data_IF_571199283875
#
_entry.id   IF_571199283875
#
_cell.length_a   1.000
_cell.length_b   1.000
_cell.length_c   1.000
_cell.angle_alpha   90.00
_cell.angle_beta   90.00
_cell.angle_gamma   90.00
#
_symmetry.space_group_name_H-M   'P 1'
#
loop_
_entity.id
_entity.type
_entity.pdbx_description
1 polymer ?
#
# COMPACT_ATOMS: atom_id res chain seq x y z
N UNK A 1 77.84 32.11 31.79
CA UNK A 1 76.62 31.18 31.90
C UNK A 1 75.34 31.13 30.60
N UNK A 2 75.34 30.02 29.63
CA UNK A 2 74.53 30.21 28.43
C UNK A 2 73.30 29.38 28.81
N UNK A 3 72.12 29.89 28.84
CA UNK A 3 70.59 29.43 29.07
C UNK A 3 70.55 28.90 27.50
N UNK A 4 70.07 27.45 27.71
CA UNK A 4 69.73 26.64 26.99
C UNK A 4 67.56 26.62 26.91
N UNK A 5 67.30 27.05 25.35
CA UNK A 5 65.52 26.68 25.41
C UNK A 5 65.67 25.98 25.04
N UNK A 6 65.02 25.36 25.20
CA UNK A 6 64.07 23.90 24.85
C UNK A 6 63.01 23.91 24.07
N UNK A 7 62.96 24.41 22.52
CA UNK A 7 61.71 24.25 22.02
C UNK A 7 60.72 22.53 22.16
N UNK A 8 59.40 23.20 22.41
CA UNK A 8 58.30 22.43 22.46
C UNK A 8 57.75 22.66 20.92
N UNK A 9 57.85 21.27 20.28
CA UNK A 9 56.89 21.16 19.11
C UNK A 9 55.67 20.32 19.45
N UNK A 10 54.99 21.11 19.17
CA UNK A 10 53.43 20.52 19.17
C UNK A 10 53.01 20.13 17.85
N UNK A 11 52.62 18.18 18.04
CA UNK A 11 52.16 17.85 16.84
C UNK A 11 50.80 17.82 17.01
N UNK A 12 50.16 18.93 15.82
CA UNK A 12 48.88 18.72 15.71
C UNK A 12 48.60 17.52 14.74
N UNK A 13 47.87 16.80 15.57
CA UNK A 13 47.34 15.77 15.03
C UNK A 13 45.88 16.32 14.12
N UNK A 14 46.01 16.61 12.68
CA UNK A 14 44.95 16.53 12.21
C UNK A 14 43.74 15.28 12.10
N UNK A 15 42.41 15.13 12.70
CA UNK A 15 41.77 14.00 12.26
C UNK A 15 41.25 14.18 11.00
N UNK A 16 41.76 13.38 9.83
CA UNK A 16 40.89 13.10 8.47
C UNK A 16 39.34 12.59 8.99
N UNK A 17 38.77 13.72 9.22
CA UNK A 17 36.74 13.38 8.70
C UNK A 17 36.79 12.43 7.80
N UNK A 18 36.42 11.20 7.51
CA UNK A 18 36.40 10.80 6.38
C UNK A 18 34.93 11.29 5.49
N UNK A 19 35.68 11.86 4.34
CA UNK A 19 34.53 12.56 3.26
C UNK A 19 33.32 11.51 2.94
N UNK A 20 32.37 11.99 3.57
CA UNK A 20 31.27 11.56 2.53
C UNK A 20 31.38 11.58 1.07
N UNK A 21 31.17 10.65 0.45
CA UNK A 21 31.15 10.47 -0.70
C UNK A 21 29.47 10.97 -1.15
N UNK A 22 29.83 12.35 -1.59
CA UNK A 22 28.74 13.07 -2.35
C UNK A 22 27.81 11.90 -3.22
N UNK A 23 26.81 11.34 -3.06
CA UNK A 23 26.21 10.49 -3.76
C UNK A 23 25.88 11.73 -5.18
N UNK A 24 26.26 11.49 -6.72
CA UNK A 24 25.63 11.96 -7.79
C UNK A 24 24.24 12.57 -7.54
N UNK A 25 24.07 13.64 -7.85
CA UNK A 25 22.52 14.21 -6.85
C UNK A 25 21.67 14.29 -8.77
N UNK A 26 21.95 13.76 -9.49
CA UNK A 26 21.27 13.92 -10.93
C UNK A 26 20.68 12.49 -11.52
N UNK A 27 20.74 11.42 -10.78
CA UNK A 27 19.83 10.28 -11.86
C UNK A 27 18.66 9.63 -11.04
N UNK A 28 18.25 10.24 -9.79
CA UNK A 28 17.57 9.74 -8.68
C UNK A 28 16.73 11.07 -8.14
N UNK A 29 15.10 10.90 -8.07
CA UNK A 29 14.59 11.70 -7.30
C UNK A 29 12.95 12.10 -8.55
N UNK A 30 12.43 13.16 -7.75
CA UNK A 30 11.16 13.55 -8.30
C UNK A 30 11.54 14.47 -9.56
N UNK A 31 10.41 13.76 -10.88
CA UNK A 31 11.05 14.82 -11.50
C UNK A 31 12.00 13.85 -12.66
N UNK A 32 12.37 13.27 -12.12
CA UNK A 32 14.05 12.45 -12.86
C UNK A 32 13.28 11.88 -14.32
N UNK A 33 14.46 11.94 -15.34
CA UNK A 33 13.69 11.92 -16.42
C UNK A 33 14.25 9.97 -16.56
N UNK A 34 15.16 9.20 -15.49
CA UNK A 34 15.17 8.30 -15.18
C UNK A 34 15.35 7.98 -13.80
N UNK A 35 14.25 6.88 -13.49
CA UNK A 35 13.98 6.29 -12.25
C UNK A 35 15.71 5.27 -11.81
N UNK A 36 15.83 4.93 -10.27
CA UNK A 36 17.06 3.85 -10.36
C UNK A 36 15.99 2.68 -10.38
N UNK A 37 17.04 1.66 -11.47
CA UNK A 37 16.72 0.31 -11.93
C UNK A 37 17.80 -0.69 -11.01
N UNK A 38 17.10 -0.99 -9.80
CA UNK A 38 18.09 -2.10 -8.96
C UNK A 38 18.13 -3.38 -9.63
N UNK A 39 17.72 -3.81 -10.33
CA UNK A 39 18.03 -4.67 -11.33
C UNK A 39 19.32 -4.66 -12.04
N UNK A 40 19.04 -3.92 -12.97
CA UNK A 40 20.52 -3.17 -13.53
C UNK A 40 21.61 -2.96 -12.73
N UNK A 41 21.54 -2.15 -11.72
CA UNK A 41 22.33 -1.53 -10.50
C UNK A 41 23.18 -2.89 -10.20
N UNK A 42 22.85 -3.57 -9.12
CA UNK A 42 22.77 -4.73 -8.70
C UNK A 42 23.24 -5.94 -8.68
N UNK A 43 21.91 -6.99 -9.91
CA UNK A 43 22.17 -7.75 -10.78
C UNK A 43 22.64 -7.90 -11.85
N UNK A 44 23.04 -6.87 -12.72
CA UNK A 44 23.33 -6.81 -13.87
C UNK A 44 22.01 -7.12 -15.06
N UNK A 45 20.80 -6.71 -14.51
CA UNK A 45 19.72 -7.22 -15.60
C UNK A 45 19.66 -6.22 -16.54
N UNK A 46 19.19 -6.50 -17.55
CA UNK A 46 18.66 -5.44 -18.66
C UNK A 46 17.66 -4.72 -18.37
N UNK A 47 17.36 -3.58 -18.49
CA UNK A 47 16.26 -2.91 -18.56
C UNK A 47 15.05 -3.70 -19.17
N UNK A 48 15.07 -4.25 -20.71
CA UNK A 48 14.38 -5.11 -21.32
C UNK A 48 13.56 -5.97 -20.58
N UNK A 49 14.69 -6.66 -19.99
CA UNK A 49 14.29 -8.00 -19.10
C UNK A 49 13.53 -7.81 -17.79
N UNK A 50 13.70 -6.49 -17.23
CA UNK A 50 12.96 -6.35 -15.92
C UNK A 50 11.84 -5.43 -16.69
N UNK A 51 11.51 -5.50 -17.65
CA UNK A 51 9.54 -4.78 -18.25
C UNK A 51 9.21 -5.68 -18.63
N UNK A 52 10.23 -7.01 -19.90
CA UNK A 52 9.44 -8.26 -20.30
C UNK A 52 8.73 -8.76 -18.90
N UNK A 53 9.49 -9.21 -17.87
CA UNK A 53 8.79 -9.74 -16.27
C UNK A 53 7.60 -8.76 -15.79
N UNK A 54 7.91 -7.59 -15.63
CA UNK A 54 6.28 -6.93 -14.93
C UNK A 54 5.17 -7.07 -16.52
N UNK A 55 5.55 -6.84 -17.77
CA UNK A 55 4.39 -7.14 -18.84
C UNK A 55 4.22 -8.83 -18.32
N UNK A 56 4.86 -9.83 -18.27
CA UNK A 56 4.30 -10.89 -18.29
C UNK A 56 3.81 -10.99 -17.06
N UNK A 57 3.97 -10.46 -15.61
CA UNK A 57 3.28 -10.39 -14.41
C UNK A 57 1.58 -9.89 -14.74
N UNK A 58 1.58 -8.60 -15.19
CA UNK A 58 0.56 -8.07 -16.19
C UNK A 58 -0.39 -8.51 -16.32
N UNK A 59 0.18 -9.35 -17.30
CA UNK A 59 -0.45 -10.64 -18.68
C UNK A 59 -1.36 -11.57 -17.58
N UNK A 60 -0.53 -12.22 -16.42
CA UNK A 60 -0.89 -13.54 -15.73
C UNK A 60 -2.10 -12.69 -15.00
N UNK A 61 -1.60 -11.81 -14.22
CA UNK A 61 -2.73 -11.37 -13.08
C UNK A 61 -3.86 -10.47 -13.59
N UNK A 62 -3.70 -10.09 -14.72
CA UNK A 62 -5.09 -9.12 -15.23
C UNK A 62 -5.82 -10.08 -16.42
N UNK A 63 -4.96 -10.74 -16.71
CA UNK A 63 -5.76 -11.45 -17.98
C UNK A 63 -5.41 -12.67 -17.95
N UNK A 64 -4.74 -13.67 -17.13
CA UNK A 64 -4.41 -15.02 -17.10
C UNK A 64 -5.33 -16.30 -17.31
N UNK A 65 -5.34 -17.13 -16.28
CA UNK A 65 -6.49 -18.02 -16.05
C UNK A 65 -7.21 -17.72 -14.75
N UNK A 66 -8.62 -18.01 -15.10
CA UNK A 66 -9.44 -17.12 -13.76
C UNK A 66 -9.60 -18.26 -12.75
N UNK A 67 -8.76 -19.56 -12.63
CA UNK A 67 -9.25 -20.03 -11.55
C UNK A 67 -7.76 -20.06 -10.53
N UNK A 68 -6.49 -20.11 -11.77
CA UNK A 68 -5.26 -19.85 -10.76
C UNK A 68 -4.61 -18.50 -10.32
N UNK A 69 -4.79 -17.74 -11.58
CA UNK A 69 -3.77 -16.53 -11.76
C UNK A 69 -4.08 -14.92 -11.73
N UNK A 70 -5.30 -14.87 -12.42
CA UNK A 70 -6.09 -13.23 -12.18
C UNK A 70 -6.66 -13.40 -11.34
N UNK A 71 -6.91 -11.87 -10.73
CA UNK A 71 -7.12 -11.12 -9.92
C UNK A 71 -7.91 -10.05 -10.39
N UNK A 72 -8.12 -10.23 -12.10
CA UNK A 72 -8.84 -8.48 -12.19
C UNK A 72 -10.03 -9.13 -13.16
N UNK A 73 -11.82 -9.07 -12.99
CA UNK A 73 -12.47 -9.50 -13.89
C UNK A 73 -13.50 -8.72 -14.63
N UNK A 74 -13.80 -9.15 -15.88
CA UNK A 74 -14.77 -8.18 -16.42
C UNK A 74 -15.91 -8.33 -16.01
N UNK A 75 -16.64 -7.52 -15.88
CA UNK A 75 -18.34 -7.39 -15.55
C UNK A 75 -19.60 -7.25 -16.19
N UNK A 76 -19.09 -6.63 -17.40
CA UNK A 76 -20.15 -5.89 -18.57
C UNK A 76 -19.99 -4.47 -18.63
N UNK A 77 -20.72 -3.72 -18.50
CA UNK A 77 -20.39 -2.23 -19.43
C UNK A 77 -21.88 -1.42 -18.50
N UNK A 78 -21.91 -0.11 -18.84
CA UNK A 78 -23.11 0.88 -18.06
C UNK A 78 -22.88 2.02 -19.02
N UNK A 79 -23.46 3.08 -19.05
CA UNK A 79 -23.50 3.86 -19.51
C UNK A 79 -21.97 4.65 -19.63
N UNK A 80 -21.13 4.63 -18.94
CA UNK A 80 -20.14 5.30 -18.81
C UNK A 80 -18.78 4.44 -19.01
N UNK A 81 -19.41 2.90 -19.80
CA UNK A 81 -18.29 1.98 -20.51
C UNK A 81 -18.65 0.34 -20.01
N UNK A 82 -16.97 -0.20 -20.07
CA UNK A 82 -16.79 -1.56 -19.33
C UNK A 82 -16.87 -1.24 -17.84
N UNK A 83 -17.14 -2.35 -17.10
CA UNK A 83 -16.70 -2.50 -15.52
C UNK A 83 -15.94 -3.83 -15.22
N UNK A 84 -15.19 -3.82 -14.37
CA UNK A 84 -14.03 -4.95 -13.95
C UNK A 84 -13.60 -4.21 -12.46
N UNK A 85 -13.37 -5.40 -11.48
CA UNK A 85 -13.16 -5.26 -10.60
C UNK A 85 -11.59 -6.13 -10.29
N UNK A 86 -10.80 -5.80 -9.21
CA UNK A 86 -10.10 -6.90 -9.07
C UNK A 86 -10.21 -7.41 -7.40
N UNK A 87 -10.17 -8.71 -7.47
CA UNK A 87 -10.93 -9.70 -5.95
C UNK A 87 -9.84 -10.42 -5.44
N UNK A 88 -10.10 -9.99 -4.07
CA UNK A 88 -9.18 -10.56 -2.80
C UNK A 88 -9.95 -12.40 -3.32
N UNK A 89 -9.13 -12.82 -3.67
CA UNK A 89 -9.71 -14.62 -3.69
C UNK A 89 -9.67 -15.50 -2.50
N UNK A 90 -8.61 -15.04 -2.01
CA UNK A 90 -8.71 -15.89 -0.41
C UNK A 90 -10.30 -15.30 0.24
N UNK A 91 -10.07 -14.06 0.57
CA UNK A 91 -11.42 -13.43 1.30
C UNK A 91 -13.08 -13.31 0.22
N UNK A 92 -12.55 -13.53 -0.67
CA UNK A 92 -13.65 -13.30 -1.69
C UNK A 92 -14.52 -12.18 -2.07
N UNK A 93 -13.74 -11.26 -1.79
CA UNK A 93 -14.39 -9.98 -2.01
C UNK A 93 -13.29 -8.76 -3.06
N UNK A 94 -14.19 -7.90 -3.44
CA UNK A 94 -13.82 -6.49 -3.70
C UNK A 94 -13.55 -5.50 -3.03
N UNK A 95 -11.79 -5.30 -2.94
CA UNK A 95 -11.70 -4.30 -1.94
C UNK A 95 -11.32 -2.34 -2.38
N UNK A 96 -11.77 -1.73 -2.40
CA UNK A 96 -10.78 -0.08 -2.51
C UNK A 96 -8.96 -0.41 -2.81
N UNK A 97 -9.05 -1.25 -1.63
CA UNK A 97 -7.49 -1.14 -1.82
C UNK A 97 -6.77 -2.09 -3.20
N UNK A 98 -7.49 -3.22 -3.40
CA UNK A 98 -7.23 -3.76 -4.54
C UNK A 98 -7.68 -3.04 -5.92
N UNK A 99 -8.70 -2.62 -5.63
CA UNK A 99 -9.46 -1.59 -6.86
C UNK A 99 -8.01 -0.69 -7.17
N UNK A 100 -7.95 0.64 -6.48
CA UNK A 100 -7.17 1.45 -6.27
C UNK A 100 -5.53 1.17 -6.52
N UNK A 101 -5.21 -0.22 -6.36
CA UNK A 101 -3.59 -0.98 -7.16
C UNK A 101 -3.48 -0.92 -8.14
N UNK A 102 -4.85 -1.99 -8.88
CA UNK A 102 -4.98 -1.98 -10.30
C UNK A 102 -4.91 -0.80 -10.95
N UNK A 103 -5.70 0.32 -10.21
CA UNK A 103 -5.98 1.37 -11.83
C UNK A 103 -3.75 2.17 -11.51
N UNK A 104 -3.84 1.97 -9.92
CA UNK A 104 -2.25 2.67 -10.10
C UNK A 104 -1.35 1.55 -11.48
N UNK A 105 -1.10 0.39 -10.77
CA UNK A 105 -0.70 -0.93 -12.28
C UNK A 105 -0.87 0.07 -13.20
N UNK A 106 -2.47 -0.24 -13.68
CA UNK A 106 -2.88 -0.09 -15.15
C UNK A 106 -2.37 1.82 -15.62
N UNK A 107 -2.37 2.69 -14.91
CA UNK A 107 -1.88 4.06 -15.27
C UNK A 107 -0.25 3.62 -15.56
N UNK A 108 0.50 3.27 -14.70
CA UNK A 108 1.56 3.17 -15.07
C UNK A 108 2.12 2.18 -15.92
N UNK A 109 1.78 1.66 -16.53
CA UNK A 109 1.68 -0.09 -17.50
C UNK A 109 1.21 1.26 -18.59
N UNK A 110 0.69 2.25 -18.77
CA UNK A 110 0.05 2.57 -19.80
C UNK A 110 -1.80 1.95 -20.13
N UNK A 111 -2.40 1.21 -19.61
CA UNK A 111 -3.20 -0.07 -19.38
C UNK A 111 -4.55 1.03 -19.48
N UNK A 112 -5.30 1.99 -20.39
CA UNK A 112 -6.12 3.15 -20.27
C UNK A 112 -7.19 1.88 -19.93
N UNK A 113 -7.71 1.22 -20.60
CA UNK A 113 -9.22 0.43 -20.67
C UNK A 113 -9.33 -0.42 -19.39
N UNK A 114 -8.27 -0.83 -18.50
CA UNK A 114 -8.31 -1.76 -17.46
C UNK A 114 -8.28 -0.79 -16.30
N UNK A 115 -7.53 0.57 -16.75
CA UNK A 115 -8.23 1.24 -15.80
C UNK A 115 -9.20 2.03 -15.00
N UNK A 116 -9.99 2.25 -16.64
CA UNK A 116 -11.33 2.77 -17.08
C UNK A 116 -12.47 2.23 -16.37
N UNK A 117 -12.47 0.93 -16.81
CA UNK A 117 -12.95 0.19 -16.30
C UNK A 117 -13.47 -0.42 -14.47
N UNK A 118 -11.51 -0.24 -14.14
CA UNK A 118 -11.94 -0.36 -12.60
C UNK A 118 -12.59 0.85 -12.07
N UNK A 119 -12.03 1.62 -12.63
CA UNK A 119 -12.44 3.40 -11.76
C UNK A 119 -14.34 3.30 -12.05
N UNK A 120 -14.71 3.15 -13.52
CA UNK A 120 -16.16 3.05 -13.67
C UNK A 120 -17.44 1.81 -12.48
N UNK A 121 -16.08 0.68 -12.39
CA UNK A 121 -16.75 -0.06 -11.20
C UNK A 121 -16.87 0.58 -9.81
N UNK A 122 -15.87 1.21 -9.39
CA UNK A 122 -15.75 1.64 -8.45
C UNK A 122 -16.75 2.81 -8.07
N UNK A 123 -16.84 3.70 -8.79
CA UNK A 123 -18.08 4.84 -8.83
C UNK A 123 -19.22 4.47 -8.94
N UNK A 124 -19.24 3.37 -9.47
CA UNK A 124 -20.91 2.52 -9.70
C UNK A 124 -21.41 1.75 -8.37
N UNK A 125 -20.22 1.12 -8.13
CA UNK A 125 -21.23 0.14 -6.40
C UNK A 125 -20.19 0.73 -5.42
N UNK A 126 -19.01 1.49 -5.29
CA UNK A 126 -18.16 1.21 -4.15
C UNK A 126 -18.68 2.67 -3.38
N UNK A 127 -18.72 3.85 -4.03
CA UNK A 127 -19.21 4.96 -4.00
C UNK A 127 -20.70 5.24 -2.89
N UNK A 128 -20.33 5.81 -1.63
CA UNK A 128 -21.68 6.24 -1.45
C UNK A 128 -22.00 7.79 -1.48
N UNK A 129 -23.61 7.29 -2.34
CA UNK A 129 -24.31 8.65 -2.86
C UNK A 129 -25.17 8.66 -2.04
N UNK A 130 -25.79 8.00 -0.85
CA UNK A 130 -26.52 7.71 -0.08
C UNK A 130 -26.37 9.11 1.37
N UNK A 131 -27.21 10.32 1.27
CA UNK A 131 -26.96 11.33 2.10
C UNK A 131 -26.92 11.42 3.31
N UNK A 132 -28.17 10.19 3.36
CA UNK A 132 -28.39 9.62 4.76
C UNK A 132 -27.40 9.12 5.44
N UNK A 133 -26.71 8.37 5.06
CA UNK A 133 -25.38 7.94 5.22
C UNK A 133 -23.98 8.74 5.63
N UNK A 134 -23.52 8.44 6.78
CA UNK A 134 -22.62 9.04 7.24
C UNK A 134 -21.10 9.20 7.07
N UNK A 135 -20.76 8.52 5.79
CA UNK A 135 -19.97 8.05 5.49
C UNK A 135 -19.97 8.84 3.23
N UNK A 136 -20.94 9.15 3.12
CA UNK A 136 -21.65 10.20 2.11
C UNK A 136 -19.87 10.45 1.40
N UNK A 137 -20.22 10.30 0.06
CA UNK A 137 -18.78 10.99 -1.05
C UNK A 137 -17.68 9.78 -0.31
N UNK A 138 -17.01 9.11 0.41
CA UNK A 138 -16.42 8.37 0.41
C UNK A 138 -16.92 6.82 0.11
N UNK A 139 -15.81 5.72 -0.08
CA UNK A 139 -16.02 4.56 -0.78
C UNK A 139 -16.33 3.74 0.31
N UNK A 140 -17.16 2.66 0.00
CA UNK A 140 -16.89 1.99 0.93
C UNK A 140 -16.36 0.51 0.77
N UNK A 141 -15.21 0.20 1.99
CA UNK A 141 -14.53 -0.63 1.56
C UNK A 141 -14.02 -2.04 1.12
N UNK A 142 -15.10 -2.69 1.12
CA UNK A 142 -15.31 -4.11 0.82
C UNK A 142 -16.74 -4.53 0.26
N UNK A 143 -16.97 -5.58 -1.18
CA UNK A 143 -17.77 -5.95 -1.77
C UNK A 143 -18.10 -7.10 -2.17
N UNK A 144 -19.01 -7.76 -2.41
CA UNK A 144 -19.03 -8.40 -3.27
C UNK A 144 -18.69 -8.66 -4.51
N UNK A 145 -18.58 -9.85 -5.84
CA UNK A 145 -18.20 -9.47 -6.93
C UNK A 145 -19.33 -8.56 -7.37
N UNK A 146 -20.43 -9.30 -7.10
CA UNK A 146 -21.59 -8.56 -7.70
C UNK A 146 -22.17 -7.59 -7.32
N UNK A 147 -21.19 -6.37 -6.77
CA UNK A 147 -21.57 -5.09 -6.38
C UNK A 147 -22.50 -4.98 -4.94
N UNK A 148 -22.78 -6.09 -4.58
CA UNK A 148 -23.47 -5.99 -3.46
C UNK A 148 -22.51 -5.32 -2.04
N UNK A 149 -22.92 -4.37 -1.16
CA UNK A 149 -21.38 -3.64 -0.35
C UNK A 149 -21.32 -5.15 0.92
N UNK A 150 -20.00 -4.78 1.57
CA UNK A 150 -20.18 -6.36 2.62
C UNK A 150 -20.10 -5.36 3.93
N UNK A 151 -19.11 -4.08 3.26
CA UNK A 151 -19.20 -2.52 4.44
C UNK A 151 -19.74 -1.20 4.31
N UNK A 152 -20.03 -0.47 5.07
CA UNK A 152 -20.46 0.49 4.68
C UNK A 152 -19.16 1.58 5.24
N UNK A 153 -18.03 0.96 5.66
CA UNK A 153 -17.20 2.37 6.21
C UNK A 153 -16.42 2.43 5.02
N UNK A 154 -15.06 3.32 4.92
CA UNK A 154 -14.60 3.28 4.16
C UNK A 154 -13.40 3.05 4.92
N UNK A 155 -11.94 3.24 4.38
CA UNK A 155 -10.80 2.84 4.49
C UNK A 155 -9.71 3.69 3.83
N UNK A 156 -8.75 4.82 4.76
CA UNK A 156 -8.28 5.68 3.47
C UNK A 156 -7.20 4.70 2.88
N UNK A 157 -6.64 4.16 2.80
CA UNK A 157 -5.54 3.65 1.62
C UNK A 157 -5.91 3.84 -0.02
N UNK A 158 -7.39 2.93 0.10
CA UNK A 158 -8.25 2.91 -1.30
C UNK A 158 -8.07 4.20 -2.00
N UNK A 159 -9.22 5.27 -1.17
CA UNK A 159 -8.70 6.69 -1.40
C UNK A 159 -7.44 7.38 -1.87
N UNK A 160 -6.48 7.31 -1.14
CA UNK A 160 -5.34 7.78 -1.45
C UNK A 160 -4.84 7.59 -2.82
N UNK A 161 -4.73 5.50 -3.16
CA UNK A 161 -4.38 5.42 -4.50
C UNK A 161 -5.18 5.85 -5.23
N UNK A 162 -6.63 5.87 -4.80
CA UNK A 162 -7.44 6.28 -6.17
C UNK A 162 -7.37 7.63 -6.21
N UNK A 163 -6.83 8.57 -5.54
CA UNK A 163 -6.00 10.09 -5.97
C UNK A 163 -5.73 10.06 -6.63
N UNK A 164 -4.32 9.49 -6.05
CA UNK A 164 -3.06 9.39 -6.76
C UNK A 164 -3.23 9.12 -7.98
N UNK A 165 -3.59 7.91 -8.35
CA UNK A 165 -4.05 7.12 -9.55
C UNK A 165 -4.59 8.30 -10.90
N UNK A 166 -5.78 8.90 -10.14
CA UNK A 166 -6.18 9.67 -11.04
C UNK A 166 -5.61 10.95 -11.48
N UNK A 167 -4.76 11.28 -10.34
CA UNK A 167 -4.12 12.61 -10.71
C UNK A 167 -2.83 12.15 -12.16
N UNK A 168 -2.17 10.97 -12.13
CA UNK A 168 -1.45 10.31 -13.11
C UNK A 168 -2.51 10.47 -14.22
N UNK A 169 -3.86 9.41 -14.30
CA UNK A 169 -4.42 9.43 -15.70
C UNK A 169 -4.33 10.72 -15.78
N UNK A 170 -4.79 11.94 -15.57
CA UNK A 170 -5.49 13.25 -15.77
C UNK A 170 -3.87 13.71 -16.49
N UNK A 171 -2.74 13.54 -16.11
CA UNK A 171 -1.26 14.02 -16.61
C UNK A 171 -0.90 13.05 -17.80
N UNK A 172 -1.40 11.78 -18.18
CA UNK A 172 -1.33 10.61 -18.70
C UNK A 172 -1.89 10.45 -19.85
N UNK A 173 -3.52 10.67 -19.41
CA UNK A 173 -4.02 10.79 -20.58
C UNK A 173 -5.61 11.90 -21.05
N UNK A 174 -5.29 13.35 -20.42
CA UNK A 174 -5.84 14.08 -20.30
C UNK A 174 -6.81 14.10 -19.43
N UNK A 175 -8.15 14.86 -19.18
CA UNK A 175 -9.01 15.06 -18.84
C UNK A 175 -10.38 14.61 -19.49
N UNK A 176 -11.11 13.58 -19.56
CA UNK A 176 -12.20 12.87 -20.30
C UNK A 176 -13.67 13.67 -19.54
N UNK A 177 -14.99 13.44 -20.24
CA UNK A 177 -16.28 13.55 -19.34
C UNK A 177 -17.04 12.77 -18.75
N UNK A 178 -17.59 13.23 -17.68
CA UNK A 178 -18.15 12.55 -16.40
C UNK A 178 -17.01 12.10 -15.78
N UNK A 179 -17.47 10.72 -15.44
CA UNK A 179 -16.35 10.49 -14.08
C UNK A 179 -14.67 10.00 -14.82
N UNK A 180 -14.97 10.18 -15.83
CA UNK A 180 -13.39 10.21 -16.30
C UNK A 180 -12.50 11.66 -16.49
N UNK A 181 -13.22 12.17 -16.12
CA UNK A 181 -12.77 13.97 -15.97
C UNK A 181 -11.77 13.99 -15.03
N UNK A 182 -10.47 13.02 -14.85
CA UNK A 182 -9.33 11.93 -13.70
C UNK A 182 -9.15 13.36 -13.10
N UNK A 183 -8.70 14.77 -13.19
CA UNK A 183 -8.70 15.58 -12.18
C UNK A 183 -9.27 16.25 -11.24
N UNK A 184 -10.96 16.30 -11.42
CA UNK A 184 -11.87 16.59 -10.90
C UNK A 184 -12.25 15.59 -9.85
N UNK A 185 -12.31 14.53 -10.59
CA UNK A 185 -12.45 13.14 -9.58
C UNK A 185 -11.38 12.88 -8.78
N UNK A 186 -9.99 13.25 -8.75
CA UNK A 186 -8.91 13.32 -7.81
C UNK A 186 -8.95 14.44 -6.44
N UNK A 187 -9.25 15.83 -7.39
CA UNK A 187 -9.06 16.87 -6.45
C UNK A 187 -10.44 17.01 -5.41
N UNK A 188 -11.75 16.12 -5.82
CA UNK A 188 -12.43 15.87 -4.98
C UNK A 188 -12.44 14.61 -3.87
N UNK A 189 -11.22 13.66 -3.90
CA UNK A 189 -11.23 12.49 -3.50
C UNK A 189 -10.04 13.41 -2.42
N UNK A 190 -9.29 14.24 -2.75
CA UNK A 190 -8.23 14.86 -1.83
C UNK A 190 -8.50 15.71 -0.79
N UNK A 191 -9.78 16.43 -1.58
CA UNK A 191 -10.47 17.81 -0.66
C UNK A 191 -11.20 17.27 0.72
N UNK A 192 -11.59 15.41 0.26
CA UNK A 192 -13.24 14.91 0.78
C UNK A 192 -11.81 14.54 2.03
N UNK A 193 -11.36 13.97 2.05
CA UNK A 193 -10.17 13.45 3.16
C UNK A 193 -10.06 13.88 3.91
N UNK A 194 -9.76 15.81 3.69
CA UNK A 194 -9.39 16.22 4.71
C UNK A 194 -10.54 17.17 4.99
N UNK A 195 -11.89 17.69 4.51
CA UNK A 195 -12.85 18.28 4.85
C UNK A 195 -14.44 17.51 4.67
N UNK A 196 -14.28 16.13 5.29
CA UNK A 196 -15.72 15.78 5.26
C UNK A 196 -16.17 16.35 6.41
N UNK A 197 -17.24 16.79 6.69
CA UNK A 197 -18.16 17.07 7.71
C UNK A 197 -18.32 15.84 8.65
N UNK A 198 -18.01 16.52 9.91
CA UNK A 198 -18.48 15.21 10.80
C UNK A 198 -20.06 15.47 10.91
N UNK A 199 -20.42 13.73 10.57
CA UNK A 199 -21.79 13.46 9.72
C UNK A 199 -22.19 12.34 10.67
N UNK A 200 -23.46 12.41 11.96
CA UNK A 200 -23.53 11.32 12.83
C UNK A 200 -25.20 10.52 11.89
N UNK A 201 -25.32 9.20 11.76
CA UNK A 201 -26.24 8.38 11.09
C UNK A 201 -25.86 7.14 11.29
N UNK A 202 -27.27 6.40 10.79
CA UNK A 202 -26.91 4.60 10.90
C UNK A 202 -26.74 4.22 9.37
N UNK A 203 -25.81 3.68 9.15
CA UNK A 203 -25.30 3.23 7.81
C UNK A 203 -26.73 2.27 7.25
N UNK A 204 -26.69 2.11 6.13
CA UNK A 204 -27.93 1.09 5.54
C UNK A 204 -27.29 -0.12 5.72
N UNK A 205 -27.44 -1.13 6.75
CA UNK A 205 -26.16 -2.25 6.55
C UNK A 205 -27.24 -3.33 5.98
N UNK A 206 -26.94 -3.86 4.41
CA UNK A 206 -27.38 -4.76 4.06
C UNK A 206 -26.04 -5.79 3.68
N UNK A 207 -26.35 -6.46 4.84
CA UNK A 207 -26.42 -8.16 4.67
C UNK A 207 -27.41 -8.93 4.10
N UNK A 208 -27.31 -9.42 2.86
CA UNK A 208 -28.28 -10.70 2.27
C UNK A 208 -28.41 -11.72 3.06
N UNK A 209 -29.14 -11.75 3.76
CA UNK A 209 -29.27 -12.52 4.89
C UNK A 209 -29.32 -14.57 4.58
N UNK A 210 -29.23 -14.40 3.11
CA UNK A 210 -29.46 -16.19 2.57
C UNK A 210 -28.00 -15.94 1.21
N UNK A 211 -26.97 -15.13 1.45
CA UNK A 211 -26.21 -15.32 0.16
C UNK A 211 -24.99 -15.82 1.46
N UNK A 212 -24.14 -17.12 1.62
CA UNK A 212 -23.11 -17.39 1.98
C UNK A 212 -22.44 -16.53 2.20
N UNK A 213 -21.51 -15.79 3.37
CA UNK A 213 -20.60 -14.07 2.73
C UNK A 213 -19.71 -14.40 2.30
N UNK A 214 -19.49 -15.85 1.25
CA UNK A 214 -17.98 -16.37 0.47
C UNK A 214 -18.80 -17.05 -1.00
N UNK A 215 -19.62 -16.68 -1.35
CA UNK A 215 -20.01 -17.19 -2.96
C UNK A 215 -19.82 -16.44 -3.85
N UNK A 216 -18.31 -16.56 -4.86
CA UNK A 216 -18.09 -15.75 -5.68
C UNK A 216 -18.85 -16.57 -6.95
N UNK A 217 -19.52 -16.40 -8.02
CA UNK A 217 -20.79 -17.06 -8.96
C UNK A 217 -18.97 -17.82 -9.96
N UNK A 218 -18.66 -17.23 -10.41
CA UNK A 218 -17.21 -17.66 -11.01
C UNK A 218 -15.90 -18.04 -10.52
N UNK A 219 -16.41 -18.14 -9.15
CA UNK A 219 -15.33 -19.39 -8.24
C UNK A 219 -15.87 -20.08 -7.50
N UNK A 220 -15.21 -21.18 -7.98
CA UNK A 220 -15.21 -22.95 -7.33
C UNK A 220 -15.48 -22.72 -5.93
N UNK A 221 -16.19 -22.86 -5.07
CA UNK A 221 -16.62 -22.67 -3.82
C UNK A 221 -16.65 -24.11 -3.40
N UNK A 222 -15.89 -24.64 -2.44
CA UNK A 222 -14.87 -23.99 -1.06
C UNK A 222 -13.70 -23.86 -2.22
N UNK A 223 -13.15 -22.74 -1.79
CA UNK A 223 -11.32 -22.58 -2.23
C UNK A 223 -10.67 -23.57 -1.24
N UNK A 224 -9.39 -23.70 -1.82
CA UNK A 224 -8.44 -24.80 -1.13
C UNK A 224 -8.71 -24.24 0.18
N UNK A 225 -8.13 -23.54 0.94
CA UNK A 225 -8.15 -23.80 1.94
C UNK A 225 -9.84 -23.20 3.38
N UNK A 226 -10.60 -22.67 2.48
CA UNK A 226 -12.27 -22.78 3.03
C UNK A 226 -12.36 -24.18 2.97
N UNK A 227 -12.19 -25.04 2.39
CA UNK A 227 -12.12 -26.78 1.84
C UNK A 227 -11.59 -27.32 2.94
N UNK A 228 -10.87 -27.26 3.19
CA UNK A 228 -9.93 -27.35 4.81
C UNK A 228 -10.84 -27.59 5.49
N UNK A 229 -11.33 -26.56 5.60
CA UNK A 229 -11.84 -25.91 7.01
C UNK A 229 -13.24 -26.13 7.18
N UNK A 230 -14.07 -26.38 5.68
CA UNK A 230 -15.26 -26.87 5.67
C UNK A 230 -15.41 -28.52 5.60
N UNK A 231 -13.91 -29.04 5.46
CA UNK A 231 -13.36 -30.80 6.10
C UNK A 231 -13.82 -30.98 7.40
N UNK A 232 -12.81 -29.61 7.66
CA UNK A 232 -12.62 -29.88 9.34
C UNK A 232 -14.05 -29.53 9.76
N UNK A 233 -14.68 -28.22 9.90
CA UNK A 233 -16.12 -28.73 10.32
C UNK A 233 -17.08 -29.49 10.19
N UNK A 234 -17.41 -30.28 8.88
CA UNK A 234 -17.64 -31.62 8.46
C UNK A 234 -17.63 -32.67 9.52
N UNK A 235 -15.83 -32.95 9.63
CA UNK A 235 -15.79 -34.02 10.75
C UNK A 235 -15.86 -33.65 12.12
N UNK A 236 -16.36 -32.40 12.53
CA UNK A 236 -16.61 -32.28 14.09
C UNK A 236 -18.01 -31.94 14.17
N UNK A 237 -18.69 -32.24 13.31
CA UNK A 237 -20.57 -31.58 12.88
C UNK A 237 -20.91 -30.44 12.89
N UNK A 238 -20.14 -29.59 12.65
CA UNK A 238 -20.45 -28.45 12.75
C UNK A 238 -20.94 -27.36 11.74
N UNK A 239 -21.89 -26.46 11.17
CA UNK A 239 -21.91 -25.93 9.85
C UNK A 239 -20.97 -25.29 9.46
N UNK A 240 -20.98 -24.97 8.49
CA UNK A 240 -19.96 -24.22 7.40
C UNK A 240 -20.61 -23.40 6.55
N UNK A 241 -20.16 -22.26 6.58
CA UNK A 241 -19.21 -21.40 7.16
C UNK A 241 -20.49 -21.22 8.62
N UNK A 242 -19.02 -21.07 9.59
CA UNK A 242 -19.37 -21.01 11.05
C UNK A 242 -20.61 -20.37 11.52
N UNK A 243 -21.84 -19.95 12.35
CA UNK A 243 -22.74 -18.67 12.70
C UNK A 243 -22.24 -17.52 12.82
N UNK A 244 -21.28 -17.34 13.41
CA UNK A 244 -20.57 -16.13 14.05
C UNK A 244 -20.46 -15.09 12.78
N UNK A 245 -20.07 -15.80 11.15
CA UNK A 245 -20.32 -14.77 10.43
C UNK A 245 -21.63 -14.37 9.80
N UNK A 246 -23.13 -14.73 10.21
CA UNK A 246 -24.06 -14.17 10.50
C UNK A 246 -24.32 -13.69 11.74
N UNK A 247 -23.74 -12.44 12.38
CA UNK A 247 -23.90 -11.76 12.90
C UNK A 247 -24.18 -10.80 12.56
N UNK A 248 -25.63 -10.73 12.61
CA UNK A 248 -25.90 -9.09 12.12
C UNK A 248 -25.91 -8.27 13.22
N UNK A 249 -25.02 -7.57 12.95
CA UNK A 249 -24.75 -6.49 13.88
C UNK A 249 -25.93 -5.13 13.57
N UNK A 250 -26.69 -5.11 14.44
CA UNK A 250 -27.65 -4.22 14.36
C UNK A 250 -27.22 -3.34 13.95
N UNK A 251 -27.57 -2.48 13.52
CA UNK A 251 -27.11 -1.03 12.20
C UNK A 251 -27.00 -0.04 13.98
N UNK A 252 -26.14 0.41 14.20
CA UNK A 252 -25.74 1.57 15.09
C UNK A 252 -25.61 2.60 14.41
N UNK A 253 -25.79 3.72 15.22
CA UNK A 253 -25.33 4.80 14.69
C UNK A 253 -23.94 5.28 14.44
N UNK A 254 -22.79 5.82 13.74
CA UNK A 254 -21.64 6.41 13.67
C UNK A 254 -21.67 7.10 13.39
N UNK A 255 -20.65 8.11 13.78
CA UNK A 255 -20.20 9.18 13.61
C UNK A 255 -19.16 9.14 12.93
N UNK A 256 -19.11 10.01 11.66
CA UNK A 256 -18.01 9.31 10.03
C UNK A 256 -17.22 10.78 10.08
N UNK A 257 -16.43 11.68 10.34
CA UNK A 257 -15.16 12.91 9.96
C UNK A 257 -14.74 12.70 8.98
N UNK A 258 -13.34 13.59 8.65
CA UNK A 258 -12.30 13.40 8.37
C UNK A 258 -11.20 12.01 8.08
N UNK A 259 -10.48 11.92 6.74
CA UNK A 259 -9.99 10.45 6.82
C UNK A 259 -8.28 10.80 7.47
N UNK A 260 -7.87 12.53 7.35
CA UNK A 260 -7.02 13.25 8.03
C UNK A 260 -7.07 13.94 9.36
N UNK A 261 -6.32 13.69 10.31
CA UNK A 261 -6.30 14.20 11.50
C UNK A 261 -5.86 15.72 11.30
N UNK A 262 -6.15 16.60 11.54
CA UNK A 262 -6.71 18.00 11.45
C UNK A 262 -5.15 18.67 12.49
N UNK A 263 -4.81 18.15 13.59
CA UNK A 263 -3.68 18.12 14.69
C UNK A 263 -2.93 17.86 14.12
N UNK A 264 -2.51 16.54 14.30
CA UNK A 264 -1.73 15.72 13.86
C UNK A 264 -1.21 15.91 12.24
N UNK A 265 -2.00 15.87 11.85
CA UNK A 265 -1.64 15.79 9.99
C UNK A 265 -1.53 14.37 9.64
N UNK A 266 -1.82 14.09 10.31
CA UNK A 266 -1.55 12.11 10.14
C UNK A 266 -3.32 11.42 9.09
N UNK A 267 -2.67 10.31 8.71
CA UNK A 267 -4.02 9.39 8.08
C UNK A 267 -4.59 8.77 9.44
N UNK A 268 -5.85 8.59 9.47
CA UNK A 268 -6.56 7.63 10.15
C UNK A 268 -6.45 6.31 10.20
N UNK A 269 -6.87 5.28 11.38
CA UNK A 269 -7.09 4.02 10.62
C UNK A 269 -8.24 4.16 9.61
N UNK A 270 -9.34 4.77 10.32
CA UNK A 270 -10.96 4.49 9.41
C UNK A 270 -11.43 6.12 10.05
N UNK A 271 -11.98 6.62 8.92
CA UNK A 271 -12.76 7.98 9.49
C UNK A 271 -13.77 8.18 10.32
N UNK A 272 -14.27 7.04 11.36
CA UNK A 272 -14.86 6.45 12.03
C UNK A 272 -14.73 7.49 13.20
N UNK A 273 -15.10 8.62 13.82
CA UNK A 273 -14.71 9.33 15.14
C UNK A 273 -14.77 8.90 16.59
N UNK A 274 -15.09 7.71 16.64
CA UNK A 274 -14.51 7.00 17.85
C UNK A 274 -13.14 5.63 17.71
N UNK A 275 -13.07 5.58 16.66
CA UNK A 275 -11.77 4.76 16.45
C UNK A 275 -10.52 5.40 15.90
N UNK A 276 -9.74 5.66 16.98
CA UNK A 276 -8.35 6.40 17.21
C UNK A 276 -7.48 5.69 16.29
N UNK A 277 -6.45 6.65 16.16
CA UNK A 277 -4.95 5.99 15.75
C UNK A 277 -5.42 5.91 14.09
N UNK A 278 -3.69 5.43 13.69
CA UNK A 278 -3.52 5.29 12.26
C UNK A 278 -3.01 3.74 12.11
N UNK A 279 -3.08 3.82 10.83
CA UNK A 279 -1.85 2.45 10.11
C UNK A 279 -0.54 2.83 9.74
N UNK A 280 0.18 2.51 9.91
CA UNK A 280 1.74 2.84 9.38
C UNK A 280 1.55 2.91 8.50
N UNK A 281 0.77 1.90 7.12
CA UNK A 281 1.06 1.79 5.97
C UNK A 281 0.71 2.18 5.10
N UNK A 282 -0.56 3.45 5.94
CA UNK A 282 -1.53 4.28 4.77
C UNK A 282 -0.58 5.61 4.74
N UNK A 283 0.37 5.74 5.36
CA UNK A 283 1.35 7.03 5.32
C UNK A 283 2.10 7.38 4.05
N UNK A 284 1.77 8.00 3.06
CA UNK A 284 2.15 8.18 1.44
C UNK A 284 3.02 9.55 1.60
N UNK A 285 4.11 9.86 1.50
CA UNK A 285 4.42 10.79 2.53
C UNK A 285 5.17 11.29 0.25
N UNK A 286 5.42 10.62 -0.18
CA UNK A 286 5.53 10.47 -1.57
C UNK A 286 4.58 11.08 -2.55
N UNK A 287 3.44 10.55 -2.49
CA UNK A 287 2.20 11.20 -2.58
C UNK A 287 1.78 12.92 -2.24
N UNK A 288 2.17 12.79 -0.50
CA UNK A 288 1.66 13.80 0.07
C UNK A 288 2.58 15.65 -0.98
N UNK A 289 3.76 15.29 -1.33
CA UNK A 289 4.26 15.96 -1.64
C UNK A 289 3.94 16.14 -3.16
N UNK A 290 3.16 15.14 -3.76
CA UNK A 290 2.75 15.40 -5.48
C UNK A 290 1.21 15.55 -5.07
N UNK A 291 0.43 16.33 -3.85
CA UNK A 291 -0.88 16.72 -3.63
C UNK A 291 -0.09 18.18 -2.68
N UNK A 292 0.69 18.19 -2.62
CA UNK A 292 1.26 19.68 -2.37
C UNK A 292 1.34 20.74 -3.54
N UNK A 293 1.54 19.86 -4.66
CA UNK A 293 1.88 20.16 -5.63
C UNK A 293 0.67 20.44 -6.56
N UNK A 294 0.25 19.49 -7.18
CA UNK A 294 -0.80 19.25 -7.97
C UNK A 294 -2.28 19.11 -7.07
N UNK A 295 -2.49 18.79 -6.19
CA UNK A 295 -4.31 19.25 -5.26
C UNK A 295 -4.57 20.72 -5.20
N UNK A 296 -5.57 20.58 -4.24
CA UNK A 296 -6.45 21.84 -4.49
C UNK A 296 -5.74 22.56 -3.78
N UNK A 297 -5.63 24.09 -4.00
CA UNK A 297 -4.83 24.96 -3.69
C UNK A 297 -5.04 25.55 -2.61
N UNK A 298 -5.92 25.41 -1.94
CA UNK A 298 -6.41 25.55 -0.16
C UNK A 298 -5.82 24.28 0.52
N UNK A 299 -5.53 23.18 0.43
CA UNK A 299 -4.91 22.31 0.50
C UNK A 299 -3.68 21.70 0.87
N UNK A 300 -2.60 22.48 -0.53
CA UNK A 300 -1.39 22.12 -0.56
C UNK A 300 -0.75 22.56 0.81
N UNK A 301 -0.54 23.67 1.54
CA UNK A 301 0.28 23.77 3.04
C UNK A 301 0.19 22.37 4.06
N UNK A 302 -1.32 21.73 3.91
CA UNK A 302 -1.41 20.71 4.68
C UNK A 302 -0.44 19.79 4.19
N UNK A 303 -1.05 19.19 2.96
CA UNK A 303 -0.24 18.27 2.71
C UNK A 303 1.41 17.84 2.64
N UNK A 304 2.20 18.97 2.41
CA UNK A 304 3.40 19.25 2.67
C UNK A 304 4.06 18.98 4.06
N UNK A 305 2.90 19.42 5.11
CA UNK A 305 3.15 18.82 6.80
C UNK A 305 2.68 17.72 6.61
N UNK A 306 1.65 16.86 5.75
CA UNK A 306 1.49 15.99 6.60
C UNK A 306 2.49 14.44 6.15
N UNK A 307 3.35 14.75 4.86
CA UNK A 307 4.44 14.46 4.52
C UNK A 307 5.69 14.30 5.20
N UNK A 308 5.85 15.39 5.76
CA UNK A 308 6.97 15.87 7.08
C UNK A 308 6.54 15.22 8.26
N UNK A 309 4.96 15.43 8.60
CA UNK A 309 4.99 14.20 9.71
C UNK A 309 4.92 13.01 9.60
N UNK A 310 4.74 12.33 8.12
CA UNK A 310 5.29 10.90 8.10
C UNK A 310 6.01 10.29 8.28
N UNK A 311 7.46 11.02 7.53
CA UNK A 311 8.92 10.48 7.35
C UNK A 311 9.00 10.65 9.22
N UNK A 312 8.64 11.55 10.17
CA UNK A 312 8.99 11.50 11.34
C UNK A 312 7.99 10.29 12.08
N UNK A 313 6.86 10.08 11.82
CA UNK A 313 6.38 8.98 12.09
C UNK A 313 7.01 7.16 11.99
N UNK A 314 7.37 7.07 10.69
CA UNK A 314 8.34 6.26 10.28
C UNK A 314 9.14 5.91 11.34
N UNK A 315 10.06 6.90 11.72
CA UNK A 315 10.96 6.44 12.94
C UNK A 315 10.77 6.37 14.05
N UNK A 316 9.45 6.84 14.50
CA UNK A 316 8.59 6.48 16.00
C UNK A 316 8.06 5.14 16.12
N UNK A 317 7.77 4.61 14.96
CA UNK A 317 6.45 3.21 14.55
C UNK A 317 7.48 2.06 14.70
N UNK A 318 8.84 2.52 14.13
CA UNK A 318 9.31 1.41 13.51
C UNK A 318 10.29 0.66 15.05
N UNK A 319 10.30 -0.62 15.19
CA UNK A 319 10.69 -1.26 15.83
C UNK A 319 12.62 -0.92 15.99
N UNK A 320 13.53 -0.66 16.86
CA UNK A 320 14.51 -0.16 17.10
C UNK A 320 15.90 -0.91 16.36
N UNK A 321 14.93 -2.19 17.27
CA UNK A 321 16.34 -3.62 16.69
C UNK A 321 15.61 -4.26 15.23
N UNK A 322 14.64 -3.99 15.03
CA UNK A 322 13.59 -5.31 14.10
C UNK A 322 13.95 -4.30 12.80
N UNK A 323 13.44 -3.06 13.10
CA UNK A 323 12.55 -2.48 11.63
C UNK A 323 11.21 -2.63 11.11
N UNK A 324 10.51 -3.41 12.15
CA UNK A 324 9.22 -4.09 11.88
C UNK A 324 8.37 -2.68 13.11
N UNK A 325 7.06 -2.39 11.91
CA UNK A 325 5.85 -1.61 11.86
C UNK A 325 4.88 -2.35 12.41
N UNK A 326 4.24 -1.82 13.77
CA UNK A 326 3.09 -2.37 13.86
C UNK A 326 2.05 -2.39 12.63
N UNK A 327 0.91 -3.84 12.80
CA UNK A 327 -0.36 -3.47 11.86
C UNK A 327 -1.21 -2.10 12.06
N UNK A 328 -0.72 -1.78 13.01
CA UNK A 328 -1.82 -0.35 13.49
C UNK A 328 -0.87 0.22 14.56
N UNK A 329 -1.36 1.72 14.75
CA UNK A 329 -0.62 2.64 15.99
C UNK A 329 -1.01 3.74 16.39
N UNK A 330 -1.38 4.16 17.49
CA UNK A 330 -1.36 5.68 17.91
C UNK A 330 -0.52 6.60 17.35
N UNK A 331 -1.26 8.21 17.20
CA UNK A 331 -0.52 8.82 16.11
C UNK A 331 1.18 9.54 16.72
N UNK A 332 1.19 8.91 18.42
CA UNK A 332 2.47 8.82 19.08
C UNK A 332 3.59 7.67 18.63
N UNK A 333 3.02 6.65 17.70
CA UNK A 333 4.00 5.56 17.56
C UNK A 333 3.34 4.25 18.39
N UNK A 334 3.19 4.52 19.18
CA UNK A 334 2.87 3.01 19.67
C UNK A 334 1.80 2.35 19.30
N UNK A 335 2.33 1.08 19.37
CA UNK A 335 1.33 0.09 18.75
C UNK A 335 -0.08 0.36 19.45
N UNK A 336 -1.03 0.89 18.41
CA UNK A 336 -2.38 0.16 18.85
C UNK A 336 -2.97 -1.07 19.73
N UNK A 337 -4.16 -0.66 20.57
CA UNK A 337 -4.76 -2.24 21.23
C UNK A 337 -6.08 -2.67 19.88
N UNK A 338 -5.56 -4.06 19.78
CA UNK A 338 -6.19 -4.74 18.33
C UNK A 338 -8.08 -4.77 18.79
N UNK A 339 -8.96 -5.12 18.09
CA UNK A 339 -9.83 -5.26 18.49
C UNK A 339 -9.90 -6.83 19.62
N UNK A 340 -9.05 -7.82 19.87
CA UNK A 340 -8.60 -8.67 20.49
C UNK A 340 -8.18 -8.31 21.32
N UNK A 341 -8.10 -7.09 22.02
CA UNK A 341 -7.39 -6.72 23.34
C UNK A 341 -6.10 -6.92 23.38
N UNK A 342 -4.93 -7.25 22.61
CA UNK A 342 -3.58 -7.11 21.90
C UNK A 342 -2.97 -6.16 21.61
N UNK A 343 -1.68 -5.43 21.66
CA UNK A 343 -0.88 -4.59 20.82
C UNK A 343 -0.64 -5.25 19.33
N UNK A 344 -1.14 -4.18 18.46
CA UNK A 344 -0.54 -4.55 16.86
C UNK A 344 0.27 -5.44 16.54
N UNK A 345 0.53 -6.22 15.74
CA UNK A 345 1.33 -6.74 15.19
C UNK A 345 2.24 -6.41 14.04
N UNK A 346 3.23 -7.02 13.65
CA UNK A 346 3.68 -7.02 12.23
C UNK A 346 3.45 -8.05 11.63
N UNK A 347 2.53 -7.52 10.41
CA UNK A 347 1.73 -8.55 9.34
C UNK A 347 0.59 -7.53 8.61
N UNK A 348 0.56 -7.86 7.43
CA UNK A 348 -0.11 -8.11 6.28
C UNK A 348 0.04 -6.95 5.47
N UNK A 349 -0.93 -5.51 6.19
CA UNK A 349 -0.90 -4.25 5.76
C UNK A 349 0.34 -3.70 6.14
N UNK A 350 1.02 -3.49 7.29
CA UNK A 350 2.51 -3.59 7.81
C UNK A 350 3.97 -3.74 6.79
N UNK A 351 3.37 -4.86 6.10
CA UNK A 351 4.48 -4.87 5.01
C UNK A 351 4.50 -4.04 3.87
N UNK A 352 3.71 -3.15 3.39
CA UNK A 352 3.33 -1.71 2.40
C UNK A 352 4.70 -0.79 3.17
N UNK A 353 4.94 -0.72 4.40
CA UNK A 353 5.50 0.83 5.07
C UNK A 353 6.45 0.82 5.01
N UNK A 354 7.17 -0.79 4.35
CA UNK A 354 8.84 -0.36 3.81
C UNK A 354 9.06 0.08 2.48
N UNK A 355 8.46 -0.11 1.38
CA UNK A 355 7.99 0.54 0.36
C UNK A 355 7.41 1.87 0.30
N UNK A 356 6.91 2.21 1.07
CA UNK A 356 6.18 3.26 1.23
C UNK A 356 7.70 4.25 1.62
N UNK A 357 7.94 4.80 2.28
CA UNK A 357 9.13 5.36 2.85
C UNK A 357 10.10 5.13 1.73
N UNK A 358 10.83 4.12 1.18
CA UNK A 358 11.93 3.66 0.11
C UNK A 358 11.35 4.41 -0.85
N UNK A 359 10.03 4.82 -1.65
CA UNK A 359 9.13 5.43 -2.19
C UNK A 359 9.73 6.86 -2.33
N UNK A 360 9.47 7.35 -1.20
CA UNK A 360 9.54 8.62 -0.40
C UNK A 360 11.31 9.00 -0.72
N UNK A 361 11.95 8.03 -0.09
CA UNK A 361 13.16 8.75 -0.10
C UNK A 361 13.95 8.80 -1.75
N UNK A 362 13.32 7.63 -2.52
CA UNK A 362 13.66 7.65 -3.83
C UNK A 362 13.60 8.79 -4.86
N UNK A 363 12.30 9.33 -4.52
CA UNK A 363 11.79 10.04 -5.18
C UNK A 363 12.06 11.92 -4.36
N UNK A 364 12.22 11.76 -3.44
CA UNK A 364 12.22 13.27 -2.57
C UNK A 364 13.72 13.18 -1.93
N UNK A 365 14.04 12.40 -1.33
CA UNK A 365 15.68 12.51 -0.43
C UNK A 365 15.29 13.26 0.70
N UNK A 366 14.55 13.44 1.36
CA UNK A 366 13.68 14.24 2.55
C UNK A 366 14.05 13.72 4.03
N UNK A 367 14.23 12.72 4.09
CA UNK A 367 14.66 12.21 5.00
C UNK A 367 15.62 10.78 5.38
N UNK A 368 16.48 11.40 6.30
CA UNK A 368 17.83 10.55 6.54
C UNK A 368 17.63 9.28 7.09
N UNK A 369 16.30 9.03 8.02
CA UNK A 369 16.34 7.82 8.55
C UNK A 369 15.52 6.62 7.81
N UNK A 370 14.96 6.88 7.12
CA UNK A 370 14.43 6.13 6.06
C UNK A 370 15.43 4.75 4.96
N UNK A 371 16.73 5.40 4.89
CA UNK A 371 17.53 4.32 4.48
C UNK A 371 18.26 3.65 5.70
N UNK A 372 18.28 3.98 7.20
CA UNK A 372 18.28 3.59 8.09
C UNK A 372 17.03 2.29 8.45
N UNK A 373 16.26 3.09 8.27
CA UNK A 373 14.98 1.62 8.37
C UNK A 373 14.91 0.70 7.61
N UNK A 374 15.01 0.63 6.06
CA UNK A 374 15.26 -0.15 5.13
C UNK A 374 16.07 -1.06 5.76
N UNK A 375 17.49 -0.82 5.44
CA UNK A 375 18.84 -1.42 5.67
C UNK A 375 18.31 -1.65 7.34
N UNK A 376 17.65 -1.67 8.15
CA UNK A 376 17.98 -2.52 9.60
C UNK A 376 16.44 -3.72 9.57
N UNK A 377 15.38 -3.15 8.90
CA UNK A 377 14.46 -4.07 8.29
C UNK A 377 14.75 -5.75 7.28
N UNK A 378 15.46 -5.21 6.42
CA UNK A 378 16.17 -6.26 5.64
C UNK A 378 17.43 -6.71 6.23
N UNK A 379 18.20 -6.88 7.14
CA UNK A 379 19.09 -7.11 8.09
C UNK A 379 18.23 -8.13 9.44
N UNK A 380 17.20 -7.37 9.90
CA UNK A 380 16.23 -8.65 10.28
C UNK A 380 15.97 -10.01 9.89
N UNK A 381 15.49 -9.80 8.71
CA UNK A 381 14.56 -10.49 7.79
C UNK A 381 15.77 -11.63 7.11
N UNK A 382 16.69 -11.39 6.98
CA UNK A 382 17.98 -12.37 6.14
C UNK A 382 18.76 -12.64 7.88
N UNK A 383 18.37 -12.36 9.14
CA UNK A 383 18.73 -12.82 9.79
C UNK A 383 17.83 -13.95 10.21
N UNK A 384 16.89 -14.41 9.58
CA UNK A 384 15.40 -15.12 10.23
C UNK A 384 15.43 -16.55 8.79
N UNK A 385 16.43 -15.80 7.86
CA UNK A 385 16.65 -16.70 6.83
C UNK A 385 15.89 -15.94 5.62
N UNK A 386 16.33 -15.82 4.29
CA UNK A 386 15.85 -15.27 3.24
C UNK A 386 14.55 -16.18 2.46
N UNK A 387 14.71 -17.42 2.38
CA UNK A 387 14.11 -18.23 1.83
C UNK A 387 12.72 -19.10 2.45
N UNK A 388 12.64 -18.40 4.10
CA UNK A 388 11.75 -18.63 5.05
C UNK A 388 11.47 -18.08 5.89
N UNK A 389 12.06 -17.10 5.78
CA UNK A 389 11.25 -15.80 7.40
C UNK A 389 9.81 -15.82 7.17
N UNK A 390 8.90 -16.26 8.47
CA UNK A 390 8.06 -16.22 8.21
C UNK A 390 7.48 -14.83 7.96
N UNK A 391 6.19 -14.59 7.54
CA UNK A 391 5.18 -12.96 7.33
C UNK A 391 4.52 -12.48 8.52
N UNK A 392 4.69 -12.82 9.66
CA UNK A 392 4.48 -12.17 10.62
C UNK A 392 4.76 -12.25 12.32
N UNK A 393 5.17 -11.39 12.54
CA UNK A 393 6.22 -11.34 13.98
C UNK A 393 5.36 -10.46 15.10
N UNK A 394 6.01 -10.17 15.99
CA UNK A 394 5.54 -9.66 17.11
C UNK A 394 6.90 -8.64 17.33
N UNK A 395 6.90 -7.06 17.38
CA UNK A 395 7.47 -6.19 17.02
C UNK A 395 9.15 -6.49 18.32
N UNK A 396 9.16 -7.14 18.83
CA UNK A 396 10.45 -7.43 18.85
C UNK A 396 10.75 -8.81 18.47
N UNK A 397 10.23 -9.08 17.36
CA UNK A 397 10.67 -10.08 16.08
C UNK A 397 10.33 -11.69 16.37
N UNK A 398 9.56 -12.14 17.41
CA UNK A 398 9.10 -13.25 17.85
C UNK A 398 8.19 -13.85 16.75
N UNK A 399 8.30 -15.07 15.90
CA UNK A 399 7.50 -15.37 14.68
C UNK A 399 6.35 -15.63 15.54
N UNK A 400 4.96 -15.76 14.65
CA UNK A 400 3.78 -15.76 14.48
C UNK A 400 3.22 -16.50 13.80
N UNK A 401 3.99 -17.15 12.16
CA UNK A 401 3.55 -17.73 12.06
C UNK A 401 4.33 -18.81 11.00
N UNK A 402 4.37 -19.26 10.11
CA UNK A 402 5.36 -20.41 9.46
C UNK A 402 4.85 -20.16 7.76
N UNK A 403 4.32 -18.78 7.43
CA UNK A 403 4.12 -18.22 5.70
C UNK A 403 4.99 -18.06 5.47
N UNK A 404 5.94 -18.04 4.28
CA UNK A 404 7.19 -16.98 3.73
C UNK A 404 6.30 -17.28 2.44
N UNK A 405 5.26 -15.37 2.95
CA UNK A 405 4.48 -14.65 1.47
C UNK A 405 5.44 -14.01 0.87
N UNK A 406 5.10 -14.03 -0.51
CA UNK A 406 6.17 -13.77 -1.88
C UNK A 406 5.66 -12.06 -1.86
N UNK A 407 4.62 -11.78 -1.20
CA UNK A 407 3.91 -10.19 -1.26
C UNK A 407 5.01 -9.26 0.07
N UNK A 408 5.43 -10.18 0.94
CA UNK A 408 6.18 -9.67 1.85
C UNK A 408 7.65 -9.76 1.52
N UNK A 409 8.18 -10.47 0.90
CA UNK A 409 9.49 -10.54 -0.18
C UNK A 409 9.92 -9.55 -1.23
N UNK A 410 8.41 -9.39 -1.44
CA UNK A 410 8.51 -8.04 -2.42
C UNK A 410 8.42 -7.15 -2.04
N UNK A 411 7.22 -6.51 -0.99
CA UNK A 411 7.95 -5.86 -0.09
C UNK A 411 9.17 -4.92 0.39
N UNK A 412 9.75 -6.24 0.92
CA UNK A 412 11.10 -5.89 1.44
C UNK A 412 12.00 -5.61 0.18
N UNK A 413 12.37 -6.14 -1.03
CA UNK A 413 12.86 -5.59 -2.08
C UNK A 413 12.65 -4.40 -2.24
N UNK A 414 12.06 -3.13 -1.91
CA UNK A 414 11.30 -2.14 -2.49
C UNK A 414 12.63 -1.43 -1.44
N UNK A 415 13.03 -2.42 -0.42
CA UNK A 415 13.45 -1.35 0.47
C UNK A 415 14.76 -1.18 0.11
N UNK A 416 15.64 -1.92 -0.73
CA UNK A 416 16.07 -1.54 -1.84
C UNK A 416 16.70 -0.18 -2.64
N UNK A 417 15.55 0.73 -2.20
CA UNK A 417 15.23 2.16 -3.12
C UNK A 417 16.15 2.81 -2.06
N UNK A 418 15.78 2.88 -0.92
CA UNK A 418 16.43 3.47 0.20
C UNK A 418 17.85 2.91 0.69
N UNK A 419 18.02 2.24 0.62
CA UNK A 419 18.95 1.34 1.98
C UNK A 419 20.16 1.51 0.92
N UNK A 420 21.37 1.53 1.38
CA UNK A 420 22.71 1.54 0.76
C UNK A 420 22.59 -0.01 0.36
N UNK A 421 23.27 0.00 -0.97
CA UNK A 421 23.66 -1.57 -1.53
C UNK A 421 24.77 -2.35 -0.59
N UNK A 422 24.41 -3.08 -0.58
CA UNK A 422 24.17 -4.21 0.60
C UNK A 422 24.22 -5.60 0.23
N UNK A 423 24.85 -6.82 0.46
CA UNK A 423 24.74 -8.00 0.20
C UNK A 423 22.69 -8.44 0.86
N UNK A 424 22.54 -7.76 1.60
CA UNK A 424 20.98 -7.74 2.21
C UNK A 424 20.00 -7.47 1.15
N UNK A 425 20.39 -6.03 0.29
CA UNK A 425 19.66 -5.52 -0.61
C UNK A 425 19.54 -6.18 -1.69
N UNK A 426 20.93 -6.72 -2.09
CA UNK A 426 20.81 -7.77 -3.77
C UNK A 426 20.04 -8.87 -3.06
N UNK A 427 20.65 -9.64 -2.11
CA UNK A 427 19.87 -10.82 -1.90
C UNK A 427 18.17 -10.41 -1.91
N UNK A 428 17.86 -9.89 -1.35
CA UNK A 428 16.03 -9.44 -1.34
C UNK A 428 15.47 -9.51 -2.81
N UNK A 429 16.42 -8.37 -3.38
CA UNK A 429 16.19 -8.21 -5.33
C UNK A 429 16.92 -9.87 -6.52
N UNK A 430 17.30 -10.58 -5.47
CA UNK A 430 17.74 -11.62 -6.14
C UNK A 430 16.55 -12.34 -6.07
N UNK A 431 15.92 -12.43 -4.94
CA UNK A 431 14.61 -13.36 -4.37
C UNK A 431 13.33 -12.74 -5.83
N UNK A 432 13.49 -12.06 -5.29
CA UNK A 432 12.44 -11.21 -6.20
C UNK A 432 12.58 -11.06 -7.43
N UNK A 433 13.75 -11.23 -8.10
CA UNK A 433 13.50 -11.43 -9.49
C UNK A 433 13.42 -13.05 -9.70
N UNK A 434 13.62 -14.08 -8.94
CA UNK A 434 13.54 -15.17 -9.43
C UNK A 434 12.27 -15.85 -8.60
N UNK A 435 11.44 -14.81 -7.88
CA UNK A 435 10.04 -15.61 -7.90
C UNK A 435 9.01 -15.41 -8.96
N UNK A 436 8.71 -16.46 -9.12
CA UNK A 436 7.12 -16.57 -9.53
C UNK A 436 6.18 -15.45 -9.74
N UNK A 437 5.76 -14.99 -10.78
CA UNK A 437 4.33 -14.34 -10.23
C UNK A 437 3.36 -15.37 -9.79
N UNK A 438 2.97 -14.81 -8.58
CA UNK A 438 2.07 -15.48 -7.44
C UNK A 438 0.47 -15.71 -8.38
N UNK A 439 0.50 -16.93 -7.64
CA UNK A 439 -0.86 -17.91 -8.22
C UNK A 439 -1.47 -18.51 -6.97
N UNK A 440 -3.05 -19.28 -7.46
CA UNK A 440 -3.72 -19.67 -6.43
C UNK A 440 -4.28 -19.07 -5.15
N UNK A 441 -5.15 -19.10 -4.10
CA UNK A 441 -5.44 -18.85 -3.35
C UNK A 441 -4.97 -17.10 -2.75
N UNK A 442 -3.92 -17.44 -2.46
CA UNK A 442 -3.05 -16.26 -2.26
C UNK A 442 -2.96 -15.07 -2.82
N UNK A 443 -3.21 -15.39 -4.04
CA UNK A 443 -2.48 -14.56 -5.32
C UNK A 443 -2.60 -13.29 -5.82
N UNK A 444 -3.98 -12.48 -4.66
CA UNK A 444 -4.40 -11.65 -4.31
C UNK A 444 -3.42 -10.37 -3.94
N UNK A 445 -3.14 -10.51 -2.75
CA UNK A 445 -2.36 -9.55 -2.06
C UNK A 445 -0.89 -9.51 -2.36
N UNK A 446 -0.47 -11.03 -2.46
CA UNK A 446 0.99 -11.58 -2.79
C UNK A 446 1.74 -11.03 -4.36
N UNK A 447 0.22 -10.85 -5.20
CA UNK A 447 0.56 -10.61 -6.66
C UNK A 447 0.59 -9.34 -6.88
N UNK A 448 -0.71 -8.78 -6.06
CA UNK A 448 -0.33 -6.99 -6.23
C UNK A 448 0.78 -6.39 -5.72
N UNK A 449 1.40 -6.72 -4.63
CA UNK A 449 2.75 -6.17 -3.76
C UNK A 449 4.00 -6.66 -4.83
N UNK A 450 3.53 -8.07 -5.59
CA UNK A 450 4.60 -8.30 -6.62
C UNK A 450 4.95 -7.35 -7.38
N UNK A 451 4.03 -7.43 -8.00
CA UNK A 451 4.12 -6.43 -9.74
C UNK A 451 4.32 -4.94 -9.00
N UNK A 452 3.85 -4.36 -7.80
CA UNK A 452 3.95 -3.38 -7.71
C UNK A 452 5.36 -2.56 -6.99
N UNK A 453 5.87 -4.07 -6.94
CA UNK A 453 7.44 -4.12 -6.45
C UNK A 453 8.35 -4.07 -7.31
N UNK A 454 7.70 -5.07 -8.42
CA UNK A 454 8.84 -5.28 -9.75
C UNK A 454 8.90 -4.11 -10.39
N UNK A 455 7.48 -3.26 -10.53
CA UNK A 455 7.75 -1.73 -11.09
C UNK A 455 8.92 -1.04 -10.44
N UNK A 456 9.06 -0.79 -8.90
CA UNK A 456 9.40 -0.28 -7.93
C UNK A 456 10.80 -0.07 -8.47
N UNK A 457 11.43 -1.60 -8.19
CA UNK A 457 13.03 -2.13 -8.10
C UNK A 457 13.23 -1.81 -9.78
N UNK A 458 12.41 -2.00 -10.81
CA UNK A 458 12.88 -1.56 -11.98
C UNK A 458 13.02 -0.34 -12.71
N UNK A 459 12.20 1.06 -12.02
CA UNK A 459 12.34 1.99 -11.71
C UNK A 459 11.19 2.68 -13.01
N UNK A 460 10.37 1.99 -12.79
CA UNK A 460 8.86 1.68 -13.92
C UNK A 460 7.57 2.27 -13.16
N UNK A 461 7.47 2.27 -11.81
CA UNK A 461 6.75 3.13 -10.85
C UNK A 461 7.48 4.81 -11.63
N UNK A 462 6.56 5.56 -11.60
CA UNK A 462 7.12 6.90 -12.07
C UNK A 462 6.44 7.68 -11.88
N UNK A 463 6.46 9.15 -11.33
CA UNK A 463 5.86 10.12 -11.33
C UNK A 463 5.43 10.27 -12.86
N UNK A 464 4.38 10.22 -12.71
CA UNK A 464 3.21 10.74 -14.34
C UNK A 464 3.15 12.62 -14.39
N UNK A 465 4.23 13.02 -14.69
CA UNK A 465 3.83 15.16 -14.04
C UNK A 465 3.12 15.15 -15.78
N UNK A 466 2.29 16.22 -14.90
CA UNK A 466 1.44 17.10 -15.70
C UNK A 466 2.30 17.93 -17.64
N UNK A 467 1.69 17.93 -18.26
CA UNK A 467 2.34 18.30 -19.83
C UNK A 467 2.47 19.69 -19.11
N UNK A 468 3.57 20.20 -19.94
CA UNK A 468 4.71 21.58 -20.01
C UNK A 468 2.86 22.54 -20.50
#
# INVERSE_FOLDING_TARGET
MRAMWAGLSAFVLALATPAMATMPQKSAGAFATAYRNLFAEQLGKSPAAASAKIEGAFQQLFHGDGQEQRVYFETGANSNGPLAYVTDWANNDVRTEGMSYGMMIAVELNHKREFDALWNWSKTYMQVTDAKNPSVGYFAWSFNTDGTPRSTGAAPDGEEYYAMALLFAANRWGNGKGIYNYQREADSIIHRMRHHPLLTGTPPFRIHPTDPPFVQRDKPWPSPNNRHAAEEAAAQGKPWPPPYFRIQRSPRPVAVGPMFDGTWHMVRFVPEAAIGGTDPSYHLPAFYELWALWGPPEDRPFWAKAAEVSRDFFSKVTGQKTGLSPDRANFNGSPAIGFDGKPSEFGYDSWRTVSNWSVDYSWWHKDVQEPILSARLQRFLIGQGIHRFPDRYTLDGKPLSSRHSPGMVAAAAVGGLAAPPSPETKAFLQELWNMPVPSGEQRYYDGMLYLMSMMHCAGEFRIIAPHP
#
